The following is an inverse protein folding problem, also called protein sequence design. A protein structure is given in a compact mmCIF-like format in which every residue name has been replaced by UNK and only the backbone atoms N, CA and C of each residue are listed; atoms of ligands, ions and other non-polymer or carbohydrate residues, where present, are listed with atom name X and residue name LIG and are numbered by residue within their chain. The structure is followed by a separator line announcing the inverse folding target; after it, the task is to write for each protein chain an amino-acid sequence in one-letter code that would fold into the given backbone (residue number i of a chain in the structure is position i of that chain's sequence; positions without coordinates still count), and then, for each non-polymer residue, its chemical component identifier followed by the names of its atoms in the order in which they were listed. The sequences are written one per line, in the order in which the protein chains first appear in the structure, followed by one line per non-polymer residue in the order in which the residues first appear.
data_IF_891336652607
#
_entry.id   IF_891336652607
#
_cell.length_a   1.000
_cell.length_b   1.000
_cell.length_c   1.000
_cell.angle_alpha   90.00
_cell.angle_beta   90.00
_cell.angle_gamma   90.00
#
_symmetry.space_group_name_H-M   'P 1'
#
loop_
_entity.id
_entity.type
_entity.pdbx_description
1 polymer ?
#
# COMPACT_ATOMS: atom_id res chain seq x y z
N UNK A 1 12.46 -5.25 -6.17
CA UNK A 1 11.37 -3.80 -6.89
C UNK A 1 11.22 -3.63 -6.41
N UNK A 2 11.67 -1.96 -6.61
CA UNK A 2 11.75 -0.75 -6.09
C UNK A 2 9.93 0.03 -6.24
N UNK A 3 9.77 0.77 -5.36
CA UNK A 3 8.22 1.07 -4.72
C UNK A 3 7.13 1.66 -6.09
N UNK A 4 7.85 2.63 -6.87
CA UNK A 4 7.36 2.69 -7.96
C UNK A 4 6.84 1.75 -9.35
N UNK A 5 7.67 0.73 -9.52
CA UNK A 5 7.47 -0.11 -10.01
C UNK A 5 6.56 -1.20 -9.36
N UNK A 6 6.54 -1.29 -7.92
CA UNK A 6 5.30 -1.94 -6.88
C UNK A 6 4.39 -1.67 -7.38
N UNK A 7 4.12 0.15 -7.48
CA UNK A 7 2.46 0.71 -7.68
C UNK A 7 2.14 0.51 -9.27
N UNK A 8 3.26 0.68 -10.26
CA UNK A 8 2.90 0.30 -11.44
C UNK A 8 2.15 -0.95 -11.98
N UNK A 9 2.78 -1.96 -11.07
CA UNK A 9 2.60 -3.04 -11.64
C UNK A 9 0.88 -3.56 -10.29
N UNK A 10 0.51 -2.87 -9.44
CA UNK A 10 -0.72 -2.80 -8.82
C UNK A 10 -1.81 -2.54 -9.79
N UNK A 11 -1.73 -1.19 -10.19
CA UNK A 11 -1.85 -0.69 -11.70
C UNK A 11 -2.05 -1.26 -12.83
N UNK A 12 -1.55 -2.10 -12.99
CA UNK A 12 -1.18 -3.06 -14.60
C UNK A 12 -2.16 -4.26 -13.87
N UNK A 13 -2.28 -4.80 -12.58
CA UNK A 13 -2.91 -6.16 -12.30
C UNK A 13 -4.66 -5.28 -12.19
N UNK A 14 -5.13 -4.58 -12.45
CA UNK A 14 -6.54 -3.65 -11.88
C UNK A 14 -6.93 -3.96 -10.81
N UNK A 15 -6.05 -4.24 -9.77
CA UNK A 15 -6.21 -3.93 -8.25
C UNK A 15 -6.92 -2.76 -7.82
N UNK A 16 -7.59 -2.38 -6.95
CA UNK A 16 -8.11 -1.09 -6.34
C UNK A 16 -6.88 -0.34 -5.76
N UNK A 17 -6.72 0.38 -6.26
CA UNK A 17 -5.75 1.36 -5.74
C UNK A 17 -6.19 3.10 -5.39
N UNK A 18 -5.52 4.04 -4.91
CA UNK A 18 -5.32 5.22 -4.83
C UNK A 18 -5.26 5.67 -6.14
N UNK A 19 -5.82 6.82 -6.85
CA UNK A 19 -5.55 7.70 -7.93
C UNK A 19 -4.52 7.95 -7.40
N UNK A 20 -3.52 7.67 -8.21
CA UNK A 20 -2.08 7.98 -8.19
C UNK A 20 -1.60 8.72 -9.47
N UNK A 21 -0.90 9.92 -9.14
CA UNK A 21 -0.49 10.73 -9.66
C UNK A 21 1.04 10.79 -9.67
N UNK A 22 1.97 10.64 -10.86
CA UNK A 22 3.12 10.85 -10.74
C UNK A 22 3.60 11.94 -11.61
N UNK A 23 4.55 12.52 -10.82
CA UNK A 23 4.87 13.95 -10.89
C UNK A 23 6.75 13.90 -10.86
N UNK A 24 7.36 14.70 -11.69
CA UNK A 24 8.70 15.46 -11.52
C UNK A 24 8.72 16.41 -10.56
N UNK A 25 7.94 17.72 -10.46
CA UNK A 25 7.87 18.60 -9.87
C UNK A 25 6.15 19.10 -10.00
N UNK A 26 6.27 20.20 -8.84
CA UNK A 26 4.87 20.39 -8.68
C UNK A 26 3.66 21.09 -9.68
N UNK A 27 4.89 21.70 -10.99
CA UNK A 27 3.54 22.19 -12.08
C UNK A 27 3.20 20.92 -12.90
N UNK A 28 3.70 19.79 -13.05
CA UNK A 28 2.74 18.68 -13.13
C UNK A 28 1.45 17.98 -12.64
N UNK A 29 1.56 18.61 -11.38
CA UNK A 29 0.15 18.20 -10.86
C UNK A 29 -1.47 18.65 -11.40
N UNK A 30 -1.82 17.89 -11.72
CA UNK A 30 -3.60 17.88 -11.99
C UNK A 30 -4.55 17.02 -11.53
N UNK A 31 -4.23 17.04 -10.16
CA UNK A 31 -5.44 16.35 -9.17
C UNK A 31 -6.43 16.91 -9.19
N UNK A 32 -8.06 16.39 -9.73
CA UNK A 32 -9.06 16.90 -9.17
C UNK A 32 -9.73 16.39 -8.25
N UNK A 33 -10.62 17.50 -7.47
CA UNK A 33 -11.13 16.75 -5.97
C UNK A 33 -11.07 17.62 -4.82
N UNK A 34 -12.20 17.53 -4.12
CA UNK A 34 -12.17 18.25 -3.02
C UNK A 34 -11.63 18.10 -1.42
N UNK A 35 -11.13 18.41 -0.88
CA UNK A 35 -10.72 18.18 0.42
C UNK A 35 -11.75 17.55 1.56
N UNK A 36 -13.20 18.04 1.30
CA UNK A 36 -14.31 17.71 2.37
C UNK A 36 -14.18 15.81 1.54
N UNK A 37 -13.80 15.28 0.95
CA UNK A 37 -14.49 13.60 0.61
C UNK A 37 -12.32 12.74 1.41
N UNK A 38 -11.39 13.64 1.79
CA UNK A 38 -10.02 12.63 2.30
C UNK A 38 -10.15 13.38 3.37
N UNK A 39 -9.37 12.66 4.23
CA UNK A 39 -8.37 13.11 5.89
C UNK A 39 -7.34 14.34 5.22
N UNK A 40 -6.80 14.27 4.03
CA UNK A 40 -5.68 15.21 3.20
C UNK A 40 -4.65 14.19 2.38
N UNK A 41 -3.97 14.70 2.12
CA UNK A 41 -2.91 14.23 0.88
C UNK A 41 -1.63 13.54 1.05
N UNK A 42 -1.60 12.89 0.66
CA UNK A 42 -0.09 11.80 0.66
C UNK A 42 0.66 11.83 -0.47
N UNK A 43 2.10 12.59 -0.40
CA UNK A 43 3.14 12.73 -1.18
C UNK A 43 4.20 11.44 -0.64
N UNK A 44 4.76 10.71 -2.12
CA UNK A 44 5.91 9.53 -1.66
C UNK A 44 6.71 9.66 -2.41
N UNK A 45 7.77 9.69 -1.79
CA UNK A 45 9.23 9.77 -2.68
C UNK A 45 9.42 8.37 -3.36
N UNK A 46 9.68 8.15 -4.90
CA UNK A 46 10.33 6.68 -5.09
C UNK A 46 11.08 7.11 -6.16
N UNK A 47 12.52 6.56 -5.93
CA UNK A 47 13.68 6.52 -6.11
C UNK A 47 13.62 5.61 -7.96
N UNK A 48 13.71 6.67 -9.24
CA UNK A 48 13.70 5.88 -10.72
C UNK A 48 14.78 4.65 -10.80
N UNK A 49 16.01 4.63 -10.39
CA UNK A 49 16.89 3.64 -10.49
C UNK A 49 16.60 2.58 -9.85
N UNK A 50 15.54 2.63 -8.71
CA UNK A 50 15.54 1.33 -7.74
C UNK A 50 16.78 1.49 -7.08
N UNK A 51 17.25 2.78 -6.31
CA UNK A 51 18.14 2.23 -5.11
C UNK A 51 17.80 2.08 -3.93
N UNK A 52 18.30 2.59 -2.91
CA UNK A 52 18.35 2.47 -1.32
C UNK A 52 16.52 3.51 -1.06
N UNK A 53 15.27 2.91 -0.86
CA UNK A 53 14.41 3.34 -0.47
C UNK A 53 13.68 3.76 0.86
N UNK A 54 14.58 3.23 2.03
CA UNK A 54 14.64 3.24 2.97
C UNK A 54 15.11 4.51 3.62
N UNK A 55 13.65 4.99 4.07
CA UNK A 55 14.00 6.56 5.19
C UNK A 55 13.56 7.69 3.78
N UNK A 56 13.27 7.74 2.58
CA UNK A 56 12.73 8.80 1.84
C UNK A 56 11.93 9.63 2.15
N UNK A 57 12.07 11.23 1.82
CA UNK A 57 10.97 11.63 2.51
C UNK A 57 9.49 11.38 1.95
N UNK A 58 8.77 11.48 3.06
CA UNK A 58 6.93 11.38 2.45
C UNK A 58 6.38 12.02 3.69
N UNK A 59 5.27 12.64 3.38
CA UNK A 59 4.34 13.34 4.27
C UNK A 59 2.87 12.75 3.60
N UNK A 60 2.09 12.51 4.90
CA UNK A 60 0.38 11.89 4.65
C UNK A 60 0.01 13.04 5.73
N UNK A 61 -1.61 13.07 5.72
CA UNK A 61 -2.55 14.03 5.87
C UNK A 61 -2.00 15.41 5.58
N UNK A 62 -1.32 15.93 4.80
CA UNK A 62 -1.09 17.08 4.73
C UNK A 62 -2.41 17.94 3.52
N UNK A 63 -2.84 19.15 3.79
CA UNK A 63 -3.87 19.80 2.70
C UNK A 63 -3.35 19.84 1.50
N UNK A 64 -4.46 20.17 1.04
CA UNK A 64 -4.23 20.21 -0.58
C UNK A 64 -2.96 20.91 -1.01
N UNK A 65 -2.88 22.34 -0.32
CA UNK A 65 -2.52 23.28 -0.84
C UNK A 65 -0.88 23.43 -0.27
N UNK A 66 -0.65 22.42 0.55
CA UNK A 66 0.90 22.34 1.23
C UNK A 66 1.29 20.78 0.01
N UNK A 67 0.23 20.21 -0.76
CA UNK A 67 1.53 19.28 -1.75
C UNK A 67 2.60 19.70 -2.71
N UNK A 68 2.39 21.02 -3.52
CA UNK A 68 3.49 21.91 -4.08
C UNK A 68 4.46 21.79 -3.41
N UNK A 69 4.56 22.35 -2.36
CA UNK A 69 5.40 22.69 -1.42
C UNK A 69 6.48 22.08 -0.75
N UNK A 70 5.44 20.65 -0.72
CA UNK A 70 6.01 19.28 -0.17
C UNK A 70 6.88 18.70 -1.02
N UNK A 71 6.37 18.80 -2.44
CA UNK A 71 7.21 18.27 -3.68
C UNK A 71 8.87 18.97 -3.77
N UNK A 72 8.53 20.16 -3.52
CA UNK A 72 9.95 21.51 -3.57
C UNK A 72 10.61 20.56 -2.54
N UNK A 73 10.06 20.58 -1.30
CA UNK A 73 10.96 20.48 -0.45
C UNK A 73 11.57 19.15 -0.60
N UNK A 74 10.84 18.12 -0.96
CA UNK A 74 11.40 16.75 -0.96
C UNK A 74 12.57 16.64 -2.21
N UNK A 75 12.11 16.94 -3.35
CA UNK A 75 13.15 17.84 -4.28
C UNK A 75 14.23 17.98 -4.29
N UNK A 76 14.63 19.75 -3.37
CA UNK A 76 15.45 19.73 -2.50
C UNK A 76 16.39 18.97 -1.77
N UNK A 77 15.46 17.87 -1.23
CA UNK A 77 16.36 17.08 0.13
C UNK A 77 17.17 15.81 -0.94
N UNK A 78 16.70 15.49 -2.25
CA UNK A 78 16.79 14.16 -2.61
C UNK A 78 17.63 14.70 -3.80
N UNK A 79 18.88 13.83 -3.86
CA UNK A 79 20.39 14.58 -4.82
C UNK A 79 20.23 13.34 -6.04
N UNK A 80 19.07 12.92 -6.47
CA UNK A 80 18.56 11.98 -6.96
C UNK A 80 17.82 12.13 -8.00
N UNK A 81 17.23 11.57 -9.18
CA UNK A 81 16.26 11.31 -9.94
C UNK A 81 14.98 10.96 -9.09
N UNK A 82 13.92 11.34 -8.98
CA UNK A 82 12.53 10.39 -8.45
C UNK A 82 11.34 11.01 -9.03
N UNK A 83 10.61 10.13 -8.71
CA UNK A 83 8.73 10.43 -8.84
C UNK A 83 7.93 10.58 -7.80
N UNK A 84 7.41 11.47 -7.48
CA UNK A 84 6.50 11.79 -6.55
C UNK A 84 5.53 11.50 -6.95
N UNK A 85 4.74 10.35 -5.98
CA UNK A 85 3.66 9.71 -6.39
C UNK A 85 2.25 10.89 -5.31
N UNK A 86 1.35 11.24 -5.92
CA UNK A 86 0.32 12.14 -4.93
C UNK A 86 -0.96 11.14 -5.50
N UNK A 87 -1.57 11.47 -4.09
CA UNK A 87 -2.49 10.60 -3.77
C UNK A 87 -3.68 11.35 -3.12
N UNK A 88 -5.21 11.00 -2.97
CA UNK A 88 -5.78 11.19 -1.26
C UNK A 88 -5.40 10.48 -0.09
N UNK A 89 -5.72 11.19 1.17
CA UNK A 89 -5.30 10.47 2.29
C UNK A 89 -6.50 9.52 2.87
N UNK A 90 -6.73 8.17 3.39
CA UNK A 90 -8.05 7.25 4.14
C UNK A 90 -7.84 7.54 5.53
N UNK A 91 -8.91 7.63 6.30
CA UNK A 91 -8.89 6.43 8.00
C UNK A 91 -9.12 5.41 7.22
N UNK A 92 -8.43 4.56 8.12
CA UNK A 92 -8.22 3.25 7.57
C UNK A 92 -9.22 2.36 9.01
N UNK A 93 -10.32 1.20 8.57
CA UNK A 93 -10.63 0.48 9.42
C UNK A 93 -9.52 -0.60 10.02
N UNK A 94 -9.17 -1.53 9.18
CA UNK A 94 -7.85 -1.98 8.80
C UNK A 94 -6.95 -2.05 7.91
N UNK A 95 -5.82 -2.83 8.25
CA UNK A 95 -4.86 -2.83 7.21
C UNK A 95 -3.99 -4.62 7.29
N UNK A 96 -3.45 -4.52 6.59
CA UNK A 96 -3.13 -5.77 5.80
C UNK A 96 -1.89 -6.15 5.09
N UNK A 97 -0.82 -6.90 6.03
CA UNK A 97 0.18 -7.44 4.68
C UNK A 97 -0.04 -8.88 4.12
N UNK A 98 -0.25 -9.02 3.25
CA UNK A 98 -0.17 -10.28 2.61
C UNK A 98 0.88 -10.45 2.03
N UNK A 99 1.45 -11.63 2.32
CA UNK A 99 3.05 -12.37 1.83
C UNK A 99 2.76 -13.68 0.94
N UNK A 100 2.99 -13.29 -0.48
CA UNK A 100 3.02 -15.31 -1.01
C UNK A 100 4.68 -15.35 -1.13
N UNK A 101 4.56 -16.36 -0.35
CA UNK A 101 5.81 -17.03 -0.65
C UNK A 101 6.20 -18.71 -1.07
N UNK A 102 6.41 -19.04 -1.60
CA UNK A 102 6.64 -20.18 -2.12
C UNK A 102 5.22 -20.99 -2.55
N UNK A 103 4.70 -22.05 -1.42
CA UNK A 103 3.75 -22.55 -1.29
C UNK A 103 2.74 -22.07 -0.39
N UNK A 104 3.29 -20.95 0.18
CA UNK A 104 2.10 -20.20 1.10
C UNK A 104 1.61 -19.23 0.92
N UNK A 105 0.41 -19.10 1.05
CA UNK A 105 0.05 -16.98 1.69
C UNK A 105 -0.07 -16.78 3.26
N UNK A 106 0.63 -15.86 3.58
CA UNK A 106 0.48 -15.28 5.18
C UNK A 106 0.09 -14.45 5.17
N UNK A 107 -0.97 -14.21 5.35
CA UNK A 107 -1.86 -12.47 5.85
C UNK A 107 -1.69 -12.20 7.35
N UNK A 108 -1.79 -11.07 7.57
CA UNK A 108 -1.22 -10.43 8.72
C UNK A 108 -2.07 -9.03 8.40
N UNK A 109 -2.77 -8.83 9.71
CA UNK A 109 -3.58 -8.10 9.84
C UNK A 109 -3.57 -7.39 11.09
N UNK A 110 -3.70 -5.55 11.08
CA UNK A 110 -4.35 -4.93 12.45
C UNK A 110 -4.95 -3.96 12.02
N UNK A 111 -6.52 -4.03 12.95
CA UNK A 111 -6.89 -2.96 13.33
C UNK A 111 -6.29 -1.62 13.14
N UNK A 112 -6.92 -0.56 12.49
CA UNK A 112 -6.32 0.50 11.92
C UNK A 112 -5.35 0.37 10.95
N UNK A 113 -4.07 1.27 11.43
CA UNK A 113 -2.98 1.44 10.07
C UNK A 113 -2.07 0.90 10.00
N UNK A 114 -1.69 0.02 8.68
CA UNK A 114 -0.72 -0.38 9.06
C UNK A 114 0.81 -0.26 9.91
N UNK A 115 1.22 0.89 10.17
CA UNK A 115 2.14 1.24 11.09
C UNK A 115 2.50 0.93 11.84
N UNK A 116 1.40 -0.26 13.03
CA UNK A 116 1.87 -1.35 13.60
C UNK A 116 2.55 -2.55 13.62
N UNK A 117 2.05 -2.80 12.01
CA UNK A 117 3.13 -3.74 11.75
C UNK A 117 4.55 -3.78 10.90
N UNK A 118 4.61 -2.32 10.61
CA UNK A 118 5.94 -2.14 10.29
C UNK A 118 6.69 -1.27 11.76
N UNK A 119 6.45 -1.21 12.34
CA UNK A 119 7.32 -1.19 13.49
C UNK A 119 7.64 -2.36 14.70
N UNK A 120 7.22 -3.43 14.30
CA UNK A 120 7.73 -4.70 14.61
C UNK A 120 6.57 -5.16 16.10
N UNK A 121 5.01 -4.69 15.94
CA UNK A 121 4.00 -5.02 16.83
C UNK A 121 3.76 -6.01 16.35
N UNK A 122 3.07 -7.10 17.00
CA UNK A 122 2.14 -8.14 16.75
C UNK A 122 0.85 -7.93 15.93
N UNK A 123 0.71 -8.56 14.87
CA UNK A 123 -0.67 -8.35 14.29
C UNK A 123 -1.86 -8.95 14.73
N UNK A 124 -2.59 -8.09 14.44
CA UNK A 124 -4.04 -8.63 15.79
C UNK A 124 -4.48 -9.94 15.17
N UNK A 125 -4.46 -10.33 13.85
CA UNK A 125 -4.53 -11.64 13.62
C UNK A 125 -3.40 -12.21 12.30
N UNK A 126 -3.09 -12.70 12.47
CA UNK A 126 -2.08 -14.01 11.30
C UNK A 126 -2.79 -15.08 11.10
N UNK A 127 -2.65 -15.47 9.96
CA UNK A 127 -3.34 -16.53 9.05
C UNK A 127 -2.03 -16.75 8.06
N UNK A 128 -2.18 -18.57 7.69
CA UNK A 128 -1.09 -19.21 6.86
C UNK A 128 -2.19 -20.16 6.26
N UNK A 129 -2.01 -19.85 4.89
CA UNK A 129 -3.08 -20.64 3.81
C UNK A 129 -1.95 -21.48 2.69
N UNK A 130 -2.50 -22.54 2.54
CA UNK A 130 -1.47 -22.77 1.31
C UNK A 130 -2.03 -22.27 0.29
N UNK A 131 -0.81 -22.05 -0.78
CA UNK A 131 -0.77 -21.90 -2.08
C UNK A 131 -1.02 -22.03 -3.10
N UNK A 132 -2.18 -22.84 -3.42
CA UNK A 132 -2.97 -23.41 -4.23
C UNK A 132 -4.17 -22.85 -5.12
N UNK A 133 -4.86 -23.32 -6.21
CA UNK A 133 -5.86 -22.94 -6.62
C UNK A 133 -7.06 -22.91 -5.61
N UNK A 134 -7.17 -23.76 -4.87
CA UNK A 134 -8.19 -23.48 -3.70
C UNK A 134 -6.89 -23.19 -2.36
N UNK A 135 -6.92 -22.68 -1.19
CA UNK A 135 -6.44 -22.26 -0.61
C UNK A 135 -6.79 -22.86 0.54
N UNK A 136 -6.13 -23.49 1.12
CA UNK A 136 -6.72 -24.04 2.34
C UNK A 136 -5.89 -23.41 3.84
N UNK A 137 -6.62 -23.38 4.77
CA UNK A 137 -6.08 -22.59 6.10
C UNK A 137 -5.18 -23.56 6.75
N UNK A 138 -4.20 -23.38 6.85
CA UNK A 138 -2.80 -24.22 7.57
C UNK A 138 -2.95 -23.58 8.97
N UNK A 139 -2.87 -22.76 9.49
CA UNK A 139 -2.48 -22.00 10.75
C UNK A 139 -3.39 -21.05 11.05
N UNK A 140 -3.71 -20.46 12.31
CA UNK A 140 -3.97 -18.90 12.70
C UNK A 140 -3.41 -18.69 14.26
N UNK A 141 -3.56 -17.05 14.72
CA UNK A 141 -3.44 -16.74 15.61
C UNK A 141 -3.71 -15.26 15.54
N UNK A 142 -4.73 -15.01 16.38
CA UNK A 142 -5.58 -13.70 17.34
C UNK A 142 -6.91 -13.70 16.38
N UNK A 143 -7.60 -12.86 16.18
CA UNK A 143 -8.89 -12.54 15.81
C UNK A 143 -9.85 -12.51 14.82
N UNK A 144 -10.07 -13.86 14.44
CA UNK A 144 -10.53 -13.94 12.90
C UNK A 144 -12.04 -13.04 12.21
N UNK A 145 -12.55 -12.83 13.62
CA UNK A 145 -13.79 -11.33 13.15
C UNK A 145 -13.26 -10.45 12.71
N UNK A 146 -11.83 -9.79 12.91
CA UNK A 146 -11.57 -8.40 11.93
C UNK A 146 -11.40 -8.79 10.31
N UNK A 147 -11.46 -9.75 9.86
CA UNK A 147 -11.87 -9.92 8.70
C UNK A 147 -13.41 -10.27 8.53
N UNK A 148 -14.20 -9.72 7.52
CA UNK A 148 -15.24 -10.05 6.87
C UNK A 148 -14.93 -11.27 5.83
N UNK A 149 -15.87 -11.87 5.09
CA UNK A 149 -16.22 -12.53 4.01
C UNK A 149 -15.50 -12.13 2.62
N UNK A 150 -15.88 -10.63 2.73
CA UNK A 150 -15.73 -9.84 1.16
C UNK A 150 -13.63 -10.04 1.50
N UNK A 151 -13.36 -9.58 2.46
CA UNK A 151 -11.97 -9.56 3.03
C UNK A 151 -11.40 -10.39 2.68
N UNK A 152 -11.92 -12.16 2.90
CA UNK A 152 -11.13 -12.77 2.58
C UNK A 152 -11.45 -13.82 1.08
N UNK A 153 -12.09 -13.20 0.72
CA UNK A 153 -12.39 -13.52 -1.16
C UNK A 153 -11.58 -12.64 -1.91
N UNK A 154 -11.30 -11.15 -1.29
CA UNK A 154 -10.56 -10.23 -1.73
C UNK A 154 -9.20 -10.67 -1.56
N UNK A 155 -8.77 -11.45 -0.37
CA UNK A 155 -7.36 -11.21 -0.08
C UNK A 155 -6.88 -12.58 -0.45
N UNK A 156 -7.73 -13.81 -0.83
CA UNK A 156 -7.31 -14.75 -1.10
C UNK A 156 -7.27 -14.76 -3.07
N UNK A 157 -8.00 -13.98 -3.32
CA UNK A 157 -8.43 -14.22 -5.05
C UNK A 157 -7.29 -13.35 -5.39
N UNK A 158 -6.25 -12.44 -4.61
CA UNK A 158 -5.23 -12.38 -4.94
C UNK A 158 -4.02 -13.33 -5.24
N UNK A 159 -3.92 -14.44 -4.59
CA UNK A 159 -3.20 -15.35 -5.69
C UNK A 159 -3.64 -15.82 -6.57
N UNK A 160 -4.51 -15.76 -7.50
CA UNK A 160 -4.91 -15.82 -8.96
C UNK A 160 -4.22 -15.02 -9.62
N UNK A 161 -3.87 -13.37 -9.22
CA UNK A 161 -2.98 -12.73 -10.15
C UNK A 161 -2.26 -12.22 -9.53
N UNK A 162 -1.39 -12.57 -8.07
CA UNK A 162 0.44 -12.56 -7.65
C UNK A 162 1.08 -13.63 -8.17
N UNK A 163 2.05 -13.21 -8.97
CA UNK A 163 2.83 -14.33 -9.44
C UNK A 163 4.33 -14.08 -8.27
N UNK A 164 5.21 -15.19 -8.27
CA UNK A 164 6.23 -15.12 -7.50
C UNK A 164 5.97 -14.97 -5.96
N UNK A 165 7.39 -14.54 -5.49
CA UNK A 165 7.35 -14.57 -4.32
C UNK A 165 7.57 -12.58 -3.83
N UNK A 166 6.06 -12.50 -3.22
CA UNK A 166 5.81 -10.98 -2.70
C UNK A 166 5.34 -10.77 -1.79
N UNK A 167 4.79 -9.45 -1.54
CA UNK A 167 4.35 -8.92 -0.42
C UNK A 167 3.60 -7.35 -0.88
N UNK A 168 2.02 -7.94 -0.40
CA UNK A 168 1.18 -7.09 -0.89
C UNK A 168 0.73 -5.98 0.32
N UNK A 169 0.59 -4.77 0.60
CA UNK A 169 -0.03 -3.92 1.19
C UNK A 169 -1.76 -3.75 1.48
N UNK A 170 -2.23 -3.54 2.09
CA UNK A 170 -3.90 -3.49 1.86
C UNK A 170 -4.17 -2.91 2.80
N UNK A 171 -5.23 -1.88 3.16
CA UNK A 171 -6.24 -1.77 3.66
C UNK A 171 -7.43 -1.74 3.33
N UNK A 172 -8.63 -1.80 4.35
CA UNK A 172 -10.01 -1.48 4.38
C UNK A 172 -10.46 0.08 4.87
N UNK A 173 -10.76 0.77 3.73
CA UNK A 173 -11.15 2.48 4.31
C UNK A 173 -12.06 2.81 5.11
N UNK A 174 -12.86 3.51 5.70
CA UNK A 174 -13.94 3.57 6.57
C UNK A 174 -14.98 4.23 5.29
N UNK A 175 -15.09 4.59 4.05
CA UNK A 175 -15.51 4.28 3.17
C UNK A 175 -15.93 3.00 2.20
N UNK A 176 -15.83 1.92 3.30
CA UNK A 176 -15.86 1.01 2.90
C UNK A 176 -15.19 0.09 1.01
N UNK A 177 -13.64 0.82 0.69
CA UNK A 177 -13.10 1.06 -0.44
C UNK A 177 -11.73 -0.09 0.20
N UNK A 178 -11.55 -1.20 -0.85
CA UNK A 178 -10.22 -1.75 -0.32
C UNK A 178 -9.29 -1.21 -1.44
N UNK A 179 -8.36 -0.84 -0.66
CA UNK A 179 -6.90 0.22 -1.64
C UNK A 179 -5.62 -0.96 -1.24
N UNK A 180 -4.93 -1.14 -2.51
CA UNK A 180 -3.57 -1.47 -2.27
C UNK A 180 -2.59 -0.30 -2.47
N UNK A 181 -1.36 -0.67 -1.59
CA UNK A 181 -0.78 0.65 -1.44
C UNK A 181 0.54 0.31 -1.52
N UNK A 182 0.71 -0.40 -1.85
CA UNK A 182 2.62 -1.05 -1.87
C UNK A 182 2.47 -2.31 -2.42
N UNK A 183 3.58 -2.83 -3.06
CA UNK A 183 3.62 -3.95 -3.25
C UNK A 183 5.13 -4.20 -3.89
N UNK A 184 5.85 -5.39 -3.08
CA UNK A 184 7.44 -5.63 -3.19
C UNK A 184 7.86 -7.01 -3.49
N UNK A 185 8.65 -7.34 -4.09
CA UNK A 185 9.52 -8.88 -3.88
C UNK A 185 9.70 -9.14 -2.79
N UNK A 186 10.12 -10.54 -2.23
CA UNK A 186 10.43 -10.79 -1.40
C UNK A 186 11.80 -11.34 -1.94
N UNK A 187 13.01 -11.17 -1.32
CA UNK A 187 14.42 -12.14 -1.72
C UNK A 187 14.12 -13.14 -0.88
#
# INVERSE_FOLDING_TARGET
MNKLRGLLEIQKLGLPHPIWEFVKNPMQLTYKGEEDEYVGWTVRTCLDNGGDEFNLPHANWIKKKEVPGKIDEFQKAIKKEATFVVYPSWEFIKAANAMFINDKIIIEVVKGRLHKLLYGGDPDLHLVYSRTEEPELINYKGEKQILTKEDYECLLGLNKVIKGNKIIQWSHTTRNTYLFHDLREIK
#
